data_IF_986792491453
#
_entry.id   IF_986792491453
#
_cell.length_a   1.000
_cell.length_b   1.000
_cell.length_c   1.000
_cell.angle_alpha   90.00
_cell.angle_beta   90.00
_cell.angle_gamma   90.00
#
_symmetry.space_group_name_H-M   'P 1'
#
loop_
_entity.id
_entity.type
_entity.pdbx_description
1 polymer ?
#
# COMPACT_ATOMS: atom_id res chain seq x y z
N UNK A 1 -25.55 -5.80 6.33
CA UNK A 1 -26.19 -6.41 5.26
C UNK A 1 -27.20 -5.05 5.01
N UNK A 2 -26.76 -4.09 3.81
CA UNK A 2 -27.19 -2.52 3.05
C UNK A 2 -28.07 -2.31 3.36
N UNK A 3 -29.04 -1.07 4.10
CA UNK A 3 -30.23 -0.92 4.34
C UNK A 3 -30.02 0.57 3.66
N UNK A 4 -31.51 0.32 2.81
CA UNK A 4 -31.65 2.21 1.93
C UNK A 4 -32.35 3.29 2.98
N UNK A 5 -31.78 4.16 3.53
CA UNK A 5 -32.22 5.16 4.93
C UNK A 5 -32.63 5.98 3.54
N UNK A 6 -34.15 6.91 3.78
CA UNK A 6 -34.22 7.89 3.22
C UNK A 6 -34.05 8.98 4.12
N UNK A 7 -33.60 10.54 3.96
CA UNK A 7 -33.31 11.18 5.17
C UNK A 7 -33.93 12.31 4.23
N UNK A 8 -34.82 13.46 5.13
CA UNK A 8 -35.77 14.12 4.52
C UNK A 8 -34.74 15.74 3.65
N UNK A 9 -35.86 16.04 2.80
CA UNK A 9 -35.06 17.36 1.92
C UNK A 9 -34.02 17.32 1.59
N UNK A 10 -34.09 16.60 0.68
CA UNK A 10 -33.56 16.80 -0.66
C UNK A 10 -33.48 14.75 -1.58
N UNK A 11 -33.78 14.44 -2.78
CA UNK A 11 -33.86 13.19 -2.75
C UNK A 11 -32.31 12.80 -3.22
N UNK A 12 -31.79 12.21 -1.73
CA UNK A 12 -30.95 11.49 -1.51
C UNK A 12 -30.94 10.27 -0.90
N UNK A 13 -30.97 8.93 -1.38
CA UNK A 13 -30.71 8.04 -0.96
C UNK A 13 -29.39 7.38 -0.73
N UNK A 14 -29.44 7.37 0.96
CA UNK A 14 -28.14 6.44 1.86
C UNK A 14 -28.51 5.23 2.03
N UNK A 15 -27.00 4.64 1.07
CA UNK A 15 -27.06 3.12 1.00
C UNK A 15 -26.31 3.26 2.56
N UNK A 16 -26.84 2.55 3.24
CA UNK A 16 -25.74 2.25 4.70
C UNK A 16 -25.15 1.01 4.73
N UNK A 17 -24.10 0.25 4.99
CA UNK A 17 -23.29 -1.19 4.80
C UNK A 17 -22.93 -1.38 6.23
N UNK A 18 -23.55 -1.91 6.82
CA UNK A 18 -22.94 -2.64 8.28
C UNK A 18 -21.91 -3.19 7.96
N UNK A 19 -20.52 -2.83 8.65
CA UNK A 19 -19.11 -3.90 8.94
C UNK A 19 -18.87 -4.28 9.92
N UNK A 20 -20.19 -4.90 11.05
CA UNK A 20 -19.99 -5.15 11.91
C UNK A 20 -19.66 -6.72 12.05
N UNK A 21 -20.19 -7.46 10.70
CA UNK A 21 -20.23 -8.60 10.56
C UNK A 21 -18.96 -9.79 9.48
N UNK A 22 -17.97 -8.21 9.14
CA UNK A 22 -16.93 -8.55 9.06
C UNK A 22 -15.36 -8.08 9.81
N UNK A 23 -16.13 -7.12 10.40
CA UNK A 23 -14.75 -6.43 11.39
C UNK A 23 -14.60 -7.83 12.24
N UNK A 24 -13.29 -7.99 12.85
CA UNK A 24 -12.46 -8.82 13.74
C UNK A 24 -13.05 -8.42 14.91
N UNK A 25 -13.15 -8.69 16.25
CA UNK A 25 -13.05 -8.15 17.51
C UNK A 25 -11.86 -7.05 17.87
N UNK A 26 -12.21 -5.59 18.40
CA UNK A 26 -11.46 -4.52 18.43
C UNK A 26 -11.11 -4.09 17.07
N UNK A 27 -11.74 -4.34 16.12
CA UNK A 27 -11.69 -4.05 14.37
C UNK A 27 -12.32 -3.08 14.01
N UNK A 28 -11.97 -1.60 13.35
CA UNK A 28 -12.92 -0.68 13.32
C UNK A 28 -12.05 0.13 11.99
N UNK A 29 -13.33 0.81 11.17
CA UNK A 29 -12.82 1.36 9.81
C UNK A 29 -12.12 2.79 10.40
N UNK A 30 -11.13 3.02 9.27
CA UNK A 30 -10.67 4.39 9.61
C UNK A 30 -10.46 5.13 8.33
N UNK A 31 -11.00 4.58 7.21
CA UNK A 31 -10.99 5.02 6.17
C UNK A 31 -12.07 4.36 5.15
N UNK A 32 -12.96 5.03 4.39
CA UNK A 32 -13.04 4.68 2.74
C UNK A 32 -13.01 5.26 1.66
N UNK A 33 -13.31 5.05 1.01
CA UNK A 33 -13.25 5.80 -0.94
C UNK A 33 -14.31 4.55 -1.14
N UNK A 34 -14.62 5.17 -2.68
CA UNK A 34 -15.31 4.53 -3.62
C UNK A 34 -15.51 5.44 -5.18
N UNK A 35 -16.10 4.35 -6.02
CA UNK A 35 -15.73 4.97 -7.39
C UNK A 35 -17.32 4.40 -7.74
N UNK A 36 -17.92 4.55 -9.14
CA UNK A 36 -18.70 3.73 -9.60
C UNK A 36 -18.34 3.67 -11.04
N UNK A 37 -18.73 3.08 -11.57
CA UNK A 37 -18.48 2.23 -12.94
C UNK A 37 -19.76 1.76 -13.77
N UNK A 38 -20.02 2.32 -15.28
CA UNK A 38 -19.06 2.80 -16.14
C UNK A 38 -19.36 4.70 -15.85
N UNK A 39 -17.94 5.02 -15.34
CA UNK A 39 -17.57 6.27 -15.50
C UNK A 39 -17.50 7.23 -16.74
N UNK A 40 -18.34 6.77 -17.71
CA UNK A 40 -18.52 7.22 -18.76
C UNK A 40 -20.41 8.22 -18.34
N UNK A 41 -20.52 7.30 -17.66
CA UNK A 41 -22.18 8.37 -17.50
C UNK A 41 -21.55 9.19 -16.23
N UNK A 42 -22.02 11.28 -16.70
CA UNK A 42 -21.68 12.04 -16.08
C UNK A 42 -23.06 12.37 -14.62
N UNK A 43 -24.15 11.39 -15.14
CA UNK A 43 -25.25 11.47 -14.34
C UNK A 43 -24.93 10.82 -13.19
N UNK A 44 -24.22 9.43 -13.17
CA UNK A 44 -24.04 8.73 -11.91
C UNK A 44 -22.94 9.29 -11.05
N UNK A 45 -23.01 9.12 -10.23
CA UNK A 45 -21.67 9.96 -9.27
C UNK A 45 -21.92 9.66 -7.32
N UNK A 46 -20.83 9.51 -7.18
CA UNK A 46 -21.49 9.30 -5.61
C UNK A 46 -21.35 10.72 -4.98
N UNK A 47 -21.83 11.55 -4.59
CA UNK A 47 -22.34 12.69 -4.17
C UNK A 47 -21.58 12.98 -2.73
N UNK A 48 -21.48 11.68 -2.02
CA UNK A 48 -21.11 12.09 -0.30
C UNK A 48 -20.62 10.53 -0.14
N UNK A 49 -19.98 10.52 0.96
CA UNK A 49 -19.87 9.70 1.49
C UNK A 49 -18.99 9.39 2.83
N UNK A 50 -19.79 8.44 3.57
CA UNK A 50 -19.36 8.77 5.29
C UNK A 50 -19.17 7.41 6.09
N UNK A 51 -18.17 7.19 6.77
CA UNK A 51 -17.79 6.42 7.63
C UNK A 51 -18.26 6.56 9.15
N UNK A 52 -18.11 5.82 9.78
CA UNK A 52 -17.94 5.52 11.43
C UNK A 52 -17.15 4.03 11.39
N UNK A 53 -17.00 3.93 12.79
CA UNK A 53 -16.02 2.57 13.14
C UNK A 53 -17.10 1.27 12.86
N UNK A 54 -17.94 1.42 12.64
CA UNK A 54 -19.27 0.00 12.57
C UNK A 54 -19.23 -0.13 11.04
N UNK A 55 -19.38 1.06 9.81
CA UNK A 55 -20.20 1.57 9.16
C UNK A 55 -19.84 2.19 8.04
N UNK A 56 -20.27 2.71 6.67
CA UNK A 56 -20.24 3.17 5.86
C UNK A 56 -21.55 3.56 5.19
N UNK A 57 -21.69 4.70 5.21
CA UNK A 57 -22.84 5.58 4.35
C UNK A 57 -22.13 6.26 3.13
N UNK A 58 -23.68 5.37 2.24
CA UNK A 58 -22.98 6.33 0.37
C UNK A 58 -24.57 6.48 0.22
N UNK A 59 -24.38 8.14 -0.62
CA UNK A 59 -24.89 8.69 -1.19
C UNK A 59 -24.90 8.80 -2.73
N UNK A 60 -25.17 8.12 -3.48
CA UNK A 60 -25.69 8.06 -4.60
C UNK A 60 -27.01 8.88 -5.40
N UNK A 61 -26.53 9.56 -7.00
CA UNK A 61 -27.33 10.01 -7.64
C UNK A 61 -27.13 10.03 -9.02
N UNK A 62 -28.00 10.37 -9.65
CA UNK A 62 -28.35 10.09 -11.54
C UNK A 62 -28.37 8.79 -11.74
N UNK A 63 -27.66 8.59 -12.83
CA UNK A 63 -28.03 7.61 -13.62
C UNK A 63 -29.31 7.18 -14.68
N UNK A 64 -28.47 6.55 -15.52
CA UNK A 64 -29.58 5.79 -17.09
C UNK A 64 -30.83 5.58 -16.73
N UNK A 65 -32.06 5.58 -17.08
CA UNK A 65 -33.28 4.09 -17.26
C UNK A 65 -32.29 3.01 -17.59
N UNK A 66 -32.47 1.63 -16.64
CA UNK A 66 -32.37 0.44 -16.99
C UNK A 66 -30.54 0.05 -17.18
N UNK A 67 -30.08 1.23 -16.90
CA UNK A 67 -28.46 1.09 -16.79
C UNK A 67 -28.32 0.05 -15.73
N UNK A 68 -27.24 -1.03 -16.05
CA UNK A 68 -26.17 -1.42 -14.91
C UNK A 68 -24.63 -0.87 -14.42
N UNK A 69 -25.17 0.15 -13.00
CA UNK A 69 -23.68 0.18 -12.32
C UNK A 69 -23.19 -0.61 -11.56
N UNK A 70 -22.07 -0.88 -11.28
CA UNK A 70 -20.78 -1.38 -10.38
C UNK A 70 -20.40 -0.26 -9.29
N UNK A 71 -20.84 -0.38 -7.93
CA UNK A 71 -19.84 0.56 -7.26
C UNK A 71 -19.06 -0.52 -6.64
N UNK A 72 -17.57 0.35 -6.36
CA UNK A 72 -16.63 -0.52 -5.48
C UNK A 72 -16.05 0.34 -4.53
N UNK A 73 -15.95 0.34 -3.60
CA UNK A 73 -15.88 0.79 -2.31
C UNK A 73 -14.06 -0.05 -1.27
N UNK A 74 -13.98 1.06 -1.11
CA UNK A 74 -12.19 0.31 -0.58
C UNK A 74 -12.30 1.12 0.84
N UNK A 75 -12.46 0.22 2.01
CA UNK A 75 -13.11 0.55 3.48
C UNK A 75 -11.13 0.03 4.09
N UNK A 76 -10.47 0.69 5.00
CA UNK A 76 -9.06 0.74 5.64
C UNK A 76 -9.34 0.63 7.26
N UNK A 77 -8.88 -0.38 7.84
CA UNK A 77 -9.06 -0.33 9.48
C UNK A 77 -8.15 -0.30 9.95
N UNK A 78 -8.31 0.25 11.78
CA UNK A 78 -7.44 -0.02 12.65
C UNK A 78 -6.34 -1.07 12.34
N UNK A 79 -6.76 -2.10 12.16
CA UNK A 79 -5.93 -3.55 11.88
C UNK A 79 -4.68 -3.26 10.22
N UNK A 80 -5.15 -2.26 9.97
CA UNK A 80 -4.24 -1.91 8.35
C UNK A 80 -4.99 -3.26 7.67
N UNK A 81 -6.12 -3.43 7.60
CA UNK A 81 -7.00 -4.59 6.56
C UNK A 81 -7.24 -3.41 5.83
N UNK A 82 -7.67 -4.39 4.61
CA UNK A 82 -8.44 -3.62 3.75
C UNK A 82 -9.76 -4.24 3.25
N UNK A 83 -10.94 -3.50 2.87
CA UNK A 83 -12.40 -4.24 2.41
C UNK A 83 -12.92 -3.61 1.15
N UNK A 84 -12.57 -4.59 0.36
CA UNK A 84 -13.38 -4.28 -1.31
C UNK A 84 -14.76 -4.46 -1.10
N UNK A 85 -15.66 -3.62 -1.29
CA UNK A 85 -17.23 -4.06 -1.46
C UNK A 85 -17.41 -3.42 -2.95
N UNK A 86 -18.38 -4.49 -3.39
CA UNK A 86 -18.61 -4.23 -4.62
C UNK A 86 -20.26 -4.76 -4.62
N UNK A 87 -20.91 -3.76 -5.36
CA UNK A 87 -22.46 -4.29 -5.33
C UNK A 87 -23.00 -3.34 -6.73
N UNK A 88 -23.94 -4.03 -7.32
CA UNK A 88 -24.25 -3.94 -8.74
C UNK A 88 -25.72 -2.82 -8.73
N UNK A 89 -25.56 -2.28 -8.93
CA UNK A 89 -27.10 -1.24 -8.93
C UNK A 89 -27.85 -0.78 -10.29
N UNK A 90 -29.28 -1.28 -10.65
CA UNK A 90 -29.88 -0.49 -11.33
C UNK A 90 -30.68 0.89 -11.38
N UNK A 91 -30.13 1.29 -12.12
CA UNK A 91 -31.56 2.54 -11.91
C UNK A 91 -32.60 2.68 -12.89
N UNK A 92 -34.01 2.89 -12.35
CA UNK A 92 -35.29 3.24 -12.72
C UNK A 92 -35.72 4.46 -13.44
N UNK A 93 -34.75 4.88 -13.67
CA UNK A 93 -34.97 6.73 -14.29
C UNK A 93 -35.88 7.71 -13.41
N UNK A 94 -35.78 7.53 -11.93
CA UNK A 94 -36.54 8.17 -11.00
C UNK A 94 -35.89 7.56 -9.37
N UNK A 95 -34.82 8.98 -10.07
CA UNK A 95 -33.75 9.85 -9.19
C UNK A 95 -33.03 8.34 -7.91
N UNK A 96 -32.90 7.23 -7.84
CA UNK A 96 -32.83 6.54 -6.74
C UNK A 96 -32.54 5.23 -7.37
N UNK A 97 -31.52 4.79 -7.32
CA UNK A 97 -30.93 3.32 -7.67
C UNK A 97 -32.26 2.02 -6.81
N UNK A 98 -32.65 1.78 -7.98
CA UNK A 98 -33.90 1.04 -7.49
C UNK A 98 -33.62 -0.28 -7.01
N UNK A 99 -32.39 -1.12 -7.62
CA UNK A 99 -32.12 -2.29 -7.26
C UNK A 99 -31.08 -2.33 -6.79
N UNK A 100 -30.70 -3.26 -5.87
CA UNK A 100 -29.16 -3.86 -5.71
C UNK A 100 -29.04 -5.50 -5.99
N UNK A 101 -28.37 -5.90 -7.08
CA UNK A 101 -28.60 -6.95 -7.59
C UNK A 101 -27.51 -8.45 -6.78
N UNK A 102 -26.14 -7.24 -6.70
CA UNK A 102 -25.53 -8.44 -5.97
C UNK A 102 -24.74 -7.80 -4.86
N UNK A 103 -24.17 -8.12 -4.03
CA UNK A 103 -23.46 -7.53 -2.85
C UNK A 103 -22.03 -8.58 -2.23
N UNK A 104 -20.99 -8.78 -2.98
CA UNK A 104 -19.27 -9.18 -2.66
C UNK A 104 -19.02 -8.25 -1.61
N UNK A 105 -18.58 -9.22 -0.53
CA UNK A 105 -17.80 -8.34 0.37
C UNK A 105 -16.56 -9.19 0.48
N UNK A 106 -15.29 -8.47 0.20
CA UNK A 106 -14.33 -9.45 -0.14
C UNK A 106 -12.87 -8.73 0.83
N UNK A 107 -12.36 -9.21 1.68
CA UNK A 107 -11.46 -8.92 2.37
C UNK A 107 -10.16 -8.60 1.10
N UNK A 108 -9.90 -7.71 0.97
CA UNK A 108 -8.68 -7.38 -0.15
C UNK A 108 -7.50 -6.96 0.92
N UNK A 109 -6.50 -7.51 0.87
CA UNK A 109 -4.97 -7.26 1.01
C UNK A 109 -4.93 -6.10 0.83
N UNK A 110 -4.99 -4.98 1.34
CA UNK A 110 -4.05 -3.32 0.64
C UNK A 110 -3.07 -4.45 0.50
N UNK A 111 -1.90 -3.51 -0.56
CA UNK A 111 -0.97 -4.27 -1.18
C UNK A 111 0.58 -3.86 -0.51
N UNK A 112 0.28 -4.81 0.64
CA UNK A 112 1.90 -5.46 1.45
C UNK A 112 1.19 -6.84 1.50
N UNK A 113 1.44 -7.56 -0.11
CA UNK A 113 0.75 -8.73 -0.28
C UNK A 113 0.16 -9.74 0.53
N UNK A 114 -0.93 -10.09 0.47
CA UNK A 114 -1.57 -11.36 0.96
C UNK A 114 -0.97 -12.38 -0.22
N UNK A 115 0.08 -13.40 0.33
CA UNK A 115 0.77 -14.15 -0.48
C UNK A 115 2.28 -13.91 -0.99
N UNK A 116 2.27 -13.16 -0.70
CA UNK A 116 3.89 -12.20 -1.41
C UNK A 116 4.26 -12.48 -0.15
N UNK A 117 5.48 -13.92 -0.01
CA UNK A 117 6.38 -13.90 1.54
C UNK A 117 7.30 -12.61 1.57
N UNK A 118 8.37 -12.37 2.12
CA UNK A 118 9.43 -12.03 2.29
C UNK A 118 9.88 -11.02 1.17
N UNK A 119 9.86 -9.83 1.29
CA UNK A 119 10.07 -8.70 0.30
C UNK A 119 10.76 -7.46 0.99
N UNK A 120 12.34 -7.37 0.63
CA UNK A 120 13.27 -6.55 1.06
C UNK A 120 13.03 -5.10 -0.06
N UNK A 121 12.42 -4.11 0.13
CA UNK A 121 12.46 -2.84 -0.94
C UNK A 121 13.66 -1.74 -0.24
N UNK A 122 14.27 -1.17 -0.71
CA UNK A 122 15.80 0.09 -0.78
C UNK A 122 15.46 1.11 -1.03
N UNK A 123 15.44 2.11 0.01
CA UNK A 123 15.81 3.72 -0.65
C UNK A 123 16.45 4.32 -0.42
N UNK A 124 17.38 5.10 -1.23
CA UNK A 124 17.68 4.63 -2.69
C UNK A 124 17.93 3.43 -3.27
N UNK A 125 17.16 2.97 -4.22
CA UNK A 125 17.82 1.52 -4.62
C UNK A 125 19.19 1.38 -5.66
N UNK A 126 19.90 2.17 -5.56
CA UNK A 126 21.45 2.34 -5.42
C UNK A 126 22.00 3.89 -4.72
N UNK A 127 23.38 3.09 -4.54
CA UNK A 127 24.44 4.38 -4.10
C UNK A 127 25.31 4.73 -4.95
N UNK A 128 25.80 6.25 -5.01
CA UNK A 128 26.88 6.65 -5.63
C UNK A 128 27.51 7.46 -4.76
N UNK A 129 29.11 7.28 -4.60
CA UNK A 129 30.21 7.44 -3.96
C UNK A 129 30.42 9.01 -4.90
N UNK A 130 30.94 10.12 -3.87
CA UNK A 130 31.63 10.75 -4.31
C UNK A 130 33.02 10.42 -5.06
N UNK A 131 33.83 11.46 -6.07
CA UNK A 131 35.22 11.65 -6.18
C UNK A 131 36.15 11.40 -5.34
N UNK A 132 36.84 10.40 -4.29
CA UNK A 132 37.72 10.17 -3.13
C UNK A 132 38.69 9.76 -3.29
N UNK A 133 39.58 10.36 -2.41
CA UNK A 133 41.01 9.94 -2.78
C UNK A 133 41.85 8.40 -2.32
N UNK A 134 42.71 8.42 -2.87
CA UNK A 134 43.17 6.62 -3.31
C UNK A 134 43.61 6.24 -1.16
N UNK A 135 42.79 5.67 -0.53
CA UNK A 135 42.96 5.30 0.64
C UNK A 135 42.18 5.91 1.97
N UNK A 136 41.34 7.18 1.30
CA UNK A 136 40.64 7.94 1.81
C UNK A 136 39.15 7.36 2.06
N UNK A 137 38.88 7.47 2.97
CA UNK A 137 37.14 7.07 2.96
C UNK A 137 36.06 8.19 2.86
N UNK A 138 34.89 8.39 2.23
CA UNK A 138 34.17 8.96 1.65
C UNK A 138 33.34 9.72 2.88
N UNK A 139 32.44 10.32 2.98
CA UNK A 139 31.14 11.03 3.63
C UNK A 139 30.52 9.75 3.31
N UNK A 140 29.90 9.36 4.28
CA UNK A 140 28.74 8.23 4.26
C UNK A 140 27.28 8.94 3.72
N UNK A 141 26.88 7.55 3.36
CA UNK A 141 25.53 7.48 2.78
C UNK A 141 24.72 6.61 3.27
N UNK A 142 23.67 7.05 3.30
CA UNK A 142 22.27 5.73 3.86
C UNK A 142 21.28 5.54 2.83
N UNK A 143 20.85 4.32 3.10
CA UNK A 143 19.48 3.46 2.93
C UNK A 143 18.95 2.78 3.68
N UNK A 144 17.56 3.71 3.76
CA UNK A 144 16.50 2.44 4.12
C UNK A 144 16.50 0.99 3.76
N UNK A 145 15.43 0.03 4.52
CA UNK A 145 15.68 -1.21 4.02
C UNK A 145 14.19 -1.63 4.77
N UNK A 146 13.34 -1.62 3.73
CA UNK A 146 11.90 -1.66 4.25
C UNK A 146 11.14 -2.98 4.02
N UNK A 147 10.71 -3.98 4.93
CA UNK A 147 9.58 -5.12 4.62
C UNK A 147 8.43 -4.70 3.60
N UNK A 148 8.44 -4.73 3.24
CA UNK A 148 7.03 -4.46 2.29
C UNK A 148 6.51 -5.95 1.86
N UNK A 149 6.68 -7.54 2.12
CA UNK A 149 6.10 -8.56 2.23
C UNK A 149 5.17 -8.65 3.09
N UNK A 150 4.57 -9.83 3.23
CA UNK A 150 3.87 -9.91 4.15
C UNK A 150 4.13 -10.86 5.30
N UNK A 151 5.17 -11.53 4.82
CA UNK A 151 6.24 -12.11 6.31
C UNK A 151 7.38 -11.63 6.53
N UNK A 152 7.95 -12.08 7.88
CA UNK A 152 8.49 -11.28 8.67
C UNK A 152 10.17 -11.81 7.71
N UNK A 153 10.98 -11.09 7.35
CA UNK A 153 12.19 -11.26 6.81
C UNK A 153 13.26 -11.77 7.77
N UNK A 154 13.59 -13.02 8.12
CA UNK A 154 15.22 -13.13 8.54
C UNK A 154 16.08 -13.39 7.83
N UNK A 155 16.85 -12.64 8.56
CA UNK A 155 18.10 -11.68 8.13
C UNK A 155 19.21 -12.76 8.14
N UNK A 156 20.08 -13.28 7.53
CA UNK A 156 21.56 -14.53 7.77
C UNK A 156 22.71 -13.49 7.58
N UNK A 157 22.47 -12.73 6.27
CA UNK A 157 23.79 -12.28 6.40
C UNK A 157 23.95 -10.82 5.65
N UNK A 158 24.50 -9.41 5.84
CA UNK A 158 24.85 -8.37 4.87
C UNK A 158 26.33 -8.45 4.54
N UNK A 159 26.30 -8.36 3.21
CA UNK A 159 27.35 -8.95 2.72
C UNK A 159 28.19 -7.48 1.68
N UNK A 160 29.21 -6.30 1.86
CA UNK A 160 29.76 -6.16 0.77
C UNK A 160 30.43 -6.26 -0.24
N UNK A 161 30.95 -5.46 -0.91
CA UNK A 161 32.06 -6.29 -2.05
C UNK A 161 32.53 -4.59 -2.63
N UNK A 162 33.67 -5.11 -3.21
CA UNK A 162 34.85 -3.90 -3.71
C UNK A 162 35.58 -3.43 -2.42
N UNK A 163 35.29 -2.05 -2.45
CA UNK A 163 35.67 -1.19 -1.29
C UNK A 163 34.75 -0.17 -0.78
N UNK A 164 34.00 -1.16 -0.53
CA UNK A 164 32.65 -0.56 0.00
C UNK A 164 32.66 -1.42 1.64
N UNK A 165 32.28 -0.43 2.25
CA UNK A 165 31.99 -0.71 3.78
C UNK A 165 30.50 -0.45 4.27
N UNK A 166 30.17 -0.94 5.25
CA UNK A 166 29.02 -1.19 5.90
C UNK A 166 28.61 -0.91 7.57
N UNK A 167 27.88 0.13 8.06
CA UNK A 167 27.28 0.04 8.85
C UNK A 167 25.91 -0.47 9.14
N UNK A 168 24.89 -1.27 10.74
CA UNK A 168 23.19 -1.02 9.92
C UNK A 168 23.05 -1.51 11.14
N UNK A 169 21.60 -1.34 11.84
CA UNK A 169 20.56 -1.27 12.96
C UNK A 169 20.46 -2.40 12.99
N UNK A 170 20.21 -3.31 11.88
CA UNK A 170 19.20 -4.44 11.94
C UNK A 170 19.35 -5.25 13.10
N UNK A 171 18.25 -5.79 13.37
CA UNK A 171 18.27 -6.59 14.80
C UNK A 171 18.20 -8.14 14.45
N UNK A 172 18.40 -8.18 12.78
CA UNK A 172 18.16 -10.06 12.55
C UNK A 172 16.60 -10.14 12.21
N UNK A 173 15.76 -9.46 12.53
CA UNK A 173 14.27 -9.77 12.09
C UNK A 173 13.87 -8.37 11.34
N UNK A 174 12.82 -8.61 10.44
CA UNK A 174 12.22 -7.14 9.72
C UNK A 174 10.63 -8.05 10.23
N UNK A 175 9.94 -7.30 10.87
CA UNK A 175 8.40 -7.42 10.66
C UNK A 175 7.77 -6.95 9.06
N UNK A 176 6.25 -7.28 8.59
CA UNK A 176 5.94 -6.48 7.95
C UNK A 176 5.76 -5.18 7.98
N UNK A 177 6.14 -4.12 7.42
CA UNK A 177 6.22 -2.80 7.41
C UNK A 177 7.09 -2.35 8.52
N UNK A 178 8.35 -2.80 9.27
CA UNK A 178 8.97 -2.33 9.69
C UNK A 178 10.55 -2.18 8.32
N UNK A 179 11.34 -0.89 9.13
CA UNK A 179 12.74 -1.18 8.70
C UNK A 179 14.01 -1.14 9.10
N UNK A 180 14.80 -1.11 8.89
CA UNK A 180 16.10 -0.99 9.76
C UNK A 180 17.16 0.39 8.33
N UNK A 181 18.23 0.67 9.13
CA UNK A 181 18.64 1.85 8.01
C UNK A 181 20.74 0.93 7.89
N UNK A 182 21.10 1.19 6.54
CA UNK A 182 22.30 1.02 6.29
C UNK A 182 23.23 1.91 6.23
N UNK A 183 24.40 2.35 6.71
CA UNK A 183 25.07 3.35 6.91
C UNK A 183 26.45 2.59 5.73
N UNK A 184 26.92 3.31 4.65
CA UNK A 184 27.16 2.99 3.60
C UNK A 184 28.74 4.11 3.55
N UNK A 185 29.57 3.29 3.48
CA UNK A 185 31.24 4.15 3.10
C UNK A 185 31.75 3.72 1.96
N UNK A 186 32.58 4.48 1.07
CA UNK A 186 33.61 4.21 0.43
C UNK A 186 34.82 4.21 0.64
N UNK A 187 35.90 3.71 0.53
CA UNK A 187 37.32 3.58 0.87
C UNK A 187 38.46 3.13 -1.02
N UNK A 188 38.61 3.53 -1.39
CA UNK A 188 38.89 2.73 -3.26
C UNK A 188 40.75 2.89 -2.69
N UNK A 189 41.31 1.76 -3.47
CA UNK A 189 42.61 1.77 -3.48
C UNK A 189 43.56 1.61 -4.54
N UNK A 190 42.19 2.48 -5.50
CA UNK A 190 43.18 2.47 -7.05
C UNK A 190 42.41 3.38 -7.82
N UNK A 191 42.71 4.48 -8.48
CA UNK A 191 42.48 5.29 -9.10
C UNK A 191 41.32 4.84 -10.23
N UNK A 192 40.53 5.55 -10.63
CA UNK A 192 39.17 5.25 -11.31
C UNK A 192 37.97 4.70 -10.83
N UNK A 193 36.89 4.33 -11.43
CA UNK A 193 35.75 4.06 -11.23
C UNK A 193 35.34 2.60 -10.71
N UNK A 194 34.70 2.42 -9.65
CA UNK A 194 35.05 1.03 -8.82
C UNK A 194 33.43 0.72 -8.05
N UNK A 195 32.99 -0.34 -8.80
CA UNK A 195 31.54 -0.71 -8.78
C UNK A 195 31.60 -1.90 -7.42
N UNK A 196 30.50 -1.66 -6.49
CA UNK A 196 30.09 -3.11 -5.83
C UNK A 196 28.96 -3.06 -5.56
N UNK A 197 28.52 -4.03 -4.13
CA UNK A 197 27.52 -4.06 -3.94
C UNK A 197 27.51 -4.21 -2.68
N UNK A 198 25.79 -3.97 -1.85
CA UNK A 198 26.23 -5.11 -0.59
C UNK A 198 24.71 -6.05 -1.08
N UNK A 199 24.76 -7.31 -0.60
CA UNK A 199 24.17 -8.28 -0.65
C UNK A 199 23.17 -8.79 0.70
N UNK A 200 21.87 -8.31 0.95
CA UNK A 200 20.93 -8.89 2.36
C UNK A 200 20.53 -9.67 1.69
N UNK A 201 20.42 -10.72 2.79
CA UNK A 201 20.60 -12.27 2.77
C UNK A 201 20.00 -13.25 3.32
N UNK A 202 18.72 -13.76 3.91
CA UNK A 202 17.92 -14.12 4.24
C UNK A 202 17.29 -15.55 4.15
N UNK A 203 15.55 -15.18 4.45
CA UNK A 203 14.45 -15.95 3.86
C UNK A 203 14.06 -15.31 2.45
N UNK A 204 14.46 -13.82 2.22
CA UNK A 204 14.79 -13.16 1.20
C UNK A 204 16.03 -12.37 0.73
N UNK A 205 16.33 -11.97 -0.25
CA UNK A 205 17.26 -11.60 -0.96
C UNK A 205 17.53 -10.32 -1.27
N UNK A 206 17.85 -9.04 -1.30
CA UNK A 206 18.10 -7.92 -1.93
C UNK A 206 19.23 -7.42 -2.25
N UNK A 207 19.75 -6.88 -3.45
CA UNK A 207 21.27 -6.48 -3.69
C UNK A 207 20.70 -4.76 -3.74
N UNK A 208 21.72 -4.19 -3.17
CA UNK A 208 22.28 -2.49 -3.55
C UNK A 208 22.99 -2.56 -4.26
N UNK A 209 23.43 -2.07 -5.34
CA UNK A 209 24.13 -1.70 -6.22
C UNK A 209 25.15 -0.16 -5.92
N UNK A 210 26.30 -0.57 -6.00
CA UNK A 210 27.11 0.49 -5.34
C UNK A 210 28.39 1.02 -6.24
N UNK A 211 28.33 2.19 -6.42
CA UNK A 211 29.20 3.11 -7.40
C UNK A 211 30.22 4.15 -6.68
N UNK A 212 31.30 4.56 -7.10
CA UNK A 212 32.44 5.84 -6.24
C UNK A 212 33.01 5.49 -7.40
N UNK A 213 34.66 6.89 -7.44
CA UNK A 213 35.10 7.07 -8.24
C UNK A 213 36.74 7.69 -7.34
N UNK A 214 38.01 6.71 -7.59
CA UNK A 214 39.22 6.61 -6.77
C UNK A 214 39.64 8.05 -7.44
N UNK A 215 40.56 8.85 -7.27
CA UNK A 215 41.04 9.66 -7.39
C UNK A 215 42.35 10.00 -6.99
#
# INVERSE_FOLDING_TARGET
>A
MMELHRKDAAVVYAYVIDMRRYLDEGEFVTAASGTVTPVSDPEMAIRRMEYDADGIALWLTGGQDELRYTVEIIARTNMRRTWRLRFAIITHGDAAPAEIIDITVEQIADAVGAGVGPILALAPASLTFPATAVGETSAARTVDVLNVGSDTVSLRSIAPSGAFSFKSNAQGRVAPGESFTLTVRFTPTRTGTVYGSIVIDGNTSVTLPLSGRGT
#
